data_IF_474755346829
#
_entry.id   IF_474755346829
#
_cell.length_a   1.000
_cell.length_b   1.000
_cell.length_c   1.000
_cell.angle_alpha   90.00
_cell.angle_beta   90.00
_cell.angle_gamma   90.00
#
_symmetry.space_group_name_H-M   'P 1'
#
loop_
_entity.id
_entity.type
_entity.pdbx_description
1 polymer ?
#
# COMPACT_ATOMS: atom_id res chain seq x y z
N UNK A 1 1.39 -5.37 -6.99
CA UNK A 1 1.61 -4.61 -8.06
C UNK A 1 2.26 -3.90 -7.88
N UNK A 2 3.41 -3.30 -9.64
CA UNK A 2 4.54 -2.60 -9.56
C UNK A 2 3.82 -0.98 -10.08
N UNK A 3 4.08 -0.06 -9.79
CA UNK A 3 3.95 1.04 -10.29
C UNK A 3 5.14 1.96 -10.79
N UNK A 4 5.42 2.15 -12.36
CA UNK A 4 6.80 3.23 -11.90
C UNK A 4 6.37 4.64 -12.24
N UNK A 5 6.71 5.47 -11.28
CA UNK A 5 6.25 6.84 -10.80
C UNK A 5 7.77 7.60 -11.53
N UNK A 6 7.12 8.92 -12.85
CA UNK A 6 7.84 9.33 -13.26
C UNK A 6 8.84 10.28 -12.56
N UNK A 7 9.39 11.38 -12.98
CA UNK A 7 10.65 12.04 -11.98
C UNK A 7 9.90 12.91 -11.70
N UNK A 8 9.90 13.87 -10.07
CA UNK A 8 8.87 14.65 -9.76
C UNK A 8 9.91 15.45 -8.59
N UNK A 9 9.79 16.40 -8.84
CA UNK A 9 10.72 17.38 -7.66
C UNK A 9 11.95 16.57 -7.14
N UNK A 10 12.80 16.45 -6.52
CA UNK A 10 14.25 16.13 -6.48
C UNK A 10 14.36 14.71 -6.35
N UNK A 11 13.46 13.95 -7.20
CA UNK A 11 13.90 12.84 -7.71
C UNK A 11 13.66 12.59 -8.76
N UNK A 12 14.45 11.51 -9.41
CA UNK A 12 13.89 10.79 -10.90
C UNK A 12 12.97 9.66 -10.86
N UNK A 13 12.96 8.55 -11.05
CA UNK A 13 11.89 7.94 -11.63
C UNK A 13 12.14 6.98 -10.44
N UNK A 14 10.64 6.31 -9.74
CA UNK A 14 10.51 5.60 -8.84
C UNK A 14 9.67 4.13 -9.20
N UNK A 15 10.03 3.14 -8.50
CA UNK A 15 9.73 2.18 -8.79
C UNK A 15 8.36 1.08 -7.32
N UNK A 16 7.36 1.97 -7.51
CA UNK A 16 6.64 1.43 -6.15
C UNK A 16 6.67 -0.28 -6.18
N UNK A 17 6.40 -1.18 -5.09
CA UNK A 17 5.67 -1.97 -5.23
C UNK A 17 4.69 -2.49 -3.93
N UNK A 18 3.64 -3.27 -4.47
CA UNK A 18 2.72 -3.64 -3.18
C UNK A 18 2.84 -5.09 -3.42
N UNK A 19 2.87 -5.76 -2.40
CA UNK A 19 3.27 -6.89 -1.72
C UNK A 19 1.52 -7.76 -1.13
N UNK A 20 1.22 -8.83 -1.15
CA UNK A 20 0.69 -9.54 -0.73
C UNK A 20 1.53 -10.26 0.73
N UNK A 21 1.50 -9.30 1.63
CA UNK A 21 1.85 -9.38 2.94
C UNK A 21 1.68 -10.85 3.77
N UNK A 22 0.44 -11.52 3.70
CA UNK A 22 0.02 -12.75 4.16
C UNK A 22 -1.07 -12.23 5.43
N UNK A 23 -1.75 -13.09 5.88
CA UNK A 23 -2.52 -12.65 6.87
C UNK A 23 -1.86 -13.36 8.27
N UNK A 24 -1.93 -12.00 9.03
CA UNK A 24 -1.72 -12.13 10.65
C UNK A 24 -2.44 -12.86 11.66
N UNK A 25 -2.59 -13.36 12.43
CA UNK A 25 -3.59 -13.72 13.44
C UNK A 25 -4.44 -12.60 14.09
N UNK A 26 -5.47 -12.81 15.03
CA UNK A 26 -5.61 -11.84 15.81
C UNK A 26 -4.86 -11.27 16.94
N UNK A 27 -4.21 -12.41 17.38
CA UNK A 27 -2.77 -11.93 18.52
C UNK A 27 -1.90 -11.53 18.06
N UNK A 28 -1.31 -11.85 16.90
CA UNK A 28 -0.42 -11.19 16.29
C UNK A 28 -0.98 -9.35 16.19
N UNK A 29 -1.78 -8.69 15.59
CA UNK A 29 -2.79 -7.88 15.70
C UNK A 29 -3.00 -7.20 16.84
N UNK A 30 -3.22 -7.83 18.00
CA UNK A 30 -3.18 -7.25 19.00
C UNK A 30 -1.84 -6.76 19.63
N UNK A 31 -0.68 -7.19 19.24
CA UNK A 31 0.68 -7.29 19.17
C UNK A 31 1.43 -6.11 18.84
N UNK A 32 0.99 -6.00 17.07
CA UNK A 32 0.76 -4.60 16.63
C UNK A 32 1.36 -3.18 17.04
N UNK A 33 2.49 -2.73 17.45
CA UNK A 33 3.18 -1.45 17.96
C UNK A 33 3.82 -1.01 17.22
N UNK A 34 4.29 0.61 16.70
CA UNK A 34 5.61 0.94 16.43
C UNK A 34 6.51 0.84 16.95
N UNK A 35 8.02 0.57 15.99
CA UNK A 35 9.40 0.18 16.71
C UNK A 35 9.93 1.56 16.56
N UNK A 36 9.92 1.92 15.30
CA UNK A 36 10.41 3.12 14.71
C UNK A 36 9.75 4.25 15.00
N UNK A 37 10.47 5.39 15.35
CA UNK A 37 9.70 7.02 15.82
C UNK A 37 9.26 7.21 14.68
N UNK A 38 9.60 6.98 13.66
CA UNK A 38 9.00 7.71 11.84
C UNK A 38 7.97 7.18 12.06
N UNK A 39 7.64 6.22 12.64
CA UNK A 39 5.91 5.47 12.44
C UNK A 39 5.21 5.97 14.02
N UNK A 40 4.07 6.73 14.00
CA UNK A 40 3.44 6.87 15.13
C UNK A 40 2.45 6.26 15.36
N UNK A 41 1.84 5.43 14.45
CA UNK A 41 0.83 4.48 14.92
C UNK A 41 0.66 3.73 13.77
N UNK A 42 0.37 1.92 14.01
CA UNK A 42 -0.05 0.86 13.37
C UNK A 42 -1.73 0.43 13.45
N UNK A 43 -2.50 0.06 12.80
CA UNK A 43 -3.71 -0.34 12.72
C UNK A 43 -4.18 -1.39 11.69
N UNK A 44 -4.73 -2.75 12.04
CA UNK A 44 -5.82 -3.40 11.12
C UNK A 44 -6.75 -2.44 10.84
N UNK A 45 -7.40 -2.79 9.58
CA UNK A 45 -8.63 -1.06 9.01
C UNK A 45 -9.22 -2.32 7.64
N UNK A 46 -10.27 -2.28 7.53
CA UNK A 46 -11.15 -2.24 6.47
C UNK A 46 -11.24 -1.87 5.10
N UNK A 47 -10.82 -2.29 4.24
CA UNK A 47 -10.25 -1.50 2.83
C UNK A 47 -11.27 -0.44 2.68
N UNK A 48 -12.50 -0.28 3.42
CA UNK A 48 -13.06 1.18 3.05
C UNK A 48 -12.30 2.22 4.52
N UNK A 49 -12.14 1.92 5.70
CA UNK A 49 -11.70 2.66 6.09
C UNK A 49 -9.81 3.03 5.77
N UNK A 50 -9.30 2.47 5.15
CA UNK A 50 -7.97 2.48 4.32
C UNK A 50 -8.37 3.87 3.37
N UNK A 51 -9.31 3.30 2.70
CA UNK A 51 -9.80 4.52 1.74
C UNK A 51 -9.80 6.16 1.84
N UNK A 52 -10.36 6.27 3.27
CA UNK A 52 -10.49 7.52 4.21
C UNK A 52 -9.00 7.98 4.89
N UNK A 53 -8.41 7.21 5.41
CA UNK A 53 -6.99 7.17 5.71
C UNK A 53 -5.63 8.26 4.60
N UNK A 54 -6.50 7.31 3.68
CA UNK A 54 -4.88 7.28 2.36
C UNK A 54 -5.22 8.50 1.53
N UNK A 55 -4.05 8.91 1.30
CA UNK A 55 -4.47 10.33 0.37
C UNK A 55 -5.02 9.19 -1.14
N UNK A 56 -5.81 10.43 -1.83
CA UNK A 56 -5.86 9.40 -3.19
C UNK A 56 -5.38 8.73 -4.04
N UNK A 57 -4.18 8.95 -4.17
CA UNK A 57 -3.18 8.21 -5.15
C UNK A 57 -2.89 7.04 -4.69
N UNK A 58 -2.54 7.12 -3.51
CA UNK A 58 -2.32 5.45 -2.52
C UNK A 58 -3.64 4.95 -2.37
N UNK A 59 -4.93 5.35 -2.00
CA UNK A 59 -5.88 4.19 -1.93
C UNK A 59 -6.45 3.75 -3.64
N UNK A 60 -6.34 4.67 -5.03
CA UNK A 60 -6.50 3.71 -6.28
C UNK A 60 -5.27 2.68 -6.24
N UNK A 61 -3.84 3.17 -5.16
CA UNK A 61 -2.94 1.73 -6.00
C UNK A 61 -3.44 0.51 -5.10
N UNK A 62 -4.00 0.95 -3.98
CA UNK A 62 -4.65 -0.23 -2.58
C UNK A 62 -5.70 -1.15 -3.59
N UNK A 63 -6.63 -0.25 -3.98
CA UNK A 63 -8.07 -0.80 -4.79
C UNK A 63 -7.24 -1.92 -6.20
N UNK A 64 -6.05 -0.97 -6.78
CA UNK A 64 -5.71 -1.98 -7.83
C UNK A 64 -5.10 -3.43 -7.25
N UNK A 65 -4.24 -2.52 -5.73
CA UNK A 65 -3.24 -4.03 -5.73
C UNK A 65 -4.72 -5.73 -5.12
N UNK A 66 -5.43 -4.88 -4.65
CA UNK A 66 -6.51 -5.47 -4.11
C UNK A 66 -7.03 -6.46 -5.41
N UNK A 67 -7.43 -6.05 -6.35
CA UNK A 67 -7.71 -6.48 -7.61
C UNK A 67 -7.00 -7.71 -8.25
N UNK A 68 -5.70 -7.05 -8.20
CA UNK A 68 -4.80 -8.14 -8.78
C UNK A 68 -4.56 -9.38 -7.89
N UNK A 69 -4.71 -9.36 -6.71
CA UNK A 69 -4.30 -10.15 -5.50
C UNK A 69 -5.90 -11.30 -6.06
N UNK A 70 -7.02 -10.49 -5.49
CA UNK A 70 -7.98 -11.79 -6.23
C UNK A 70 -8.18 -12.18 -7.48
N UNK A 71 -7.62 -11.72 -8.30
CA UNK A 71 -7.32 -12.37 -10.02
C UNK A 71 -5.86 -13.18 -9.54
N UNK A 72 -5.19 -13.32 -8.98
CA UNK A 72 -4.29 -13.93 -8.53
C UNK A 72 -3.19 -13.45 -10.03
N UNK A 73 -2.82 -12.25 -10.17
CA UNK A 73 -2.46 -11.77 -11.05
C UNK A 73 -1.48 -10.83 -10.69
N UNK A 74 -0.31 -9.98 -11.47
CA UNK A 74 0.02 -8.71 -11.06
C UNK A 74 -0.25 -7.39 -12.33
N UNK A 75 -0.55 -7.04 -11.63
CA UNK A 75 -1.11 -5.62 -12.39
C UNK A 75 0.05 -4.37 -12.21
N UNK A 76 0.47 -3.65 -13.14
CA UNK A 76 1.89 -2.84 -13.39
C UNK A 76 0.70 -1.39 -14.30
N UNK A 77 0.91 -0.61 -13.31
CA UNK A 77 0.57 0.73 -13.56
C UNK A 77 1.82 1.76 -14.04
N UNK A 78 1.49 2.94 -14.74
CA UNK A 78 2.49 4.03 -14.67
C UNK A 78 2.17 4.96 -14.66
N UNK A 79 2.81 5.90 -13.81
CA UNK A 79 2.39 7.27 -13.22
C UNK A 79 2.79 8.44 -13.66
N UNK A 80 3.08 8.50 -15.20
CA UNK A 80 4.15 9.84 -15.52
C UNK A 80 2.91 11.30 -15.19
N UNK A 81 4.11 11.69 -14.11
CA UNK A 81 3.93 12.88 -13.36
C UNK A 81 3.73 14.33 -14.14
#
# INVERSE_FOLDING_TARGET
MLDWIGPHGPWDDQLLFIFDGGVLSEEDVQQLAPRDPEISEVAAVSPQQARQLLSADMAKRLERALQALEDNSTDYAESPQ
#
